data_IF_466774770688
#
_entry.id   IF_466774770688
#
_cell.length_a   1.000
_cell.length_b   1.000
_cell.length_c   1.000
_cell.angle_alpha   90.00
_cell.angle_beta   90.00
_cell.angle_gamma   90.00
#
_symmetry.space_group_name_H-M   'P 1'
#
loop_
_entity.id
_entity.type
_entity.pdbx_description
1 polymer ?
#
# COMPACT_ATOMS: atom_id res chain seq x y z
N UNK A 1 13.32 21.97 2.90
CA UNK A 1 12.80 20.90 3.82
C UNK A 1 11.76 20.69 2.55
N UNK A 2 10.95 21.38 1.49
CA UNK A 2 10.32 20.51 0.43
C UNK A 2 10.89 20.11 -0.01
N UNK A 3 12.05 19.50 -0.53
CA UNK A 3 13.09 18.55 -0.87
C UNK A 3 13.22 17.85 -0.69
N UNK A 4 13.00 17.95 0.26
CA UNK A 4 13.52 16.79 1.61
C UNK A 4 11.90 15.58 1.73
N UNK A 5 10.92 16.29 1.64
CA UNK A 5 9.33 15.78 1.54
C UNK A 5 9.96 14.63 -0.06
N UNK A 6 10.28 15.36 -1.06
CA UNK A 6 10.32 15.48 -2.56
C UNK A 6 10.51 14.20 -2.75
N UNK A 7 12.07 13.95 -2.23
CA UNK A 7 12.86 13.01 -2.17
C UNK A 7 12.38 11.75 -1.30
N UNK A 8 11.86 11.84 -0.55
CA UNK A 8 11.28 10.62 0.48
C UNK A 8 10.11 9.81 0.07
N UNK A 9 9.13 10.85 -0.45
CA UNK A 9 7.59 10.51 -1.26
C UNK A 9 8.48 10.27 -2.47
N UNK A 10 9.48 10.02 -2.70
CA UNK A 10 9.51 9.79 -4.57
C UNK A 10 10.23 8.84 -4.47
N UNK A 11 11.30 8.44 -3.42
CA UNK A 11 11.53 7.48 -3.13
C UNK A 11 10.62 5.94 -2.31
N UNK A 12 9.97 6.30 -1.44
CA UNK A 12 8.73 5.27 -1.26
C UNK A 12 8.05 4.94 -1.81
N UNK A 13 7.39 6.31 -3.35
CA UNK A 13 6.56 5.49 -4.21
C UNK A 13 7.14 4.32 -5.34
N UNK A 14 8.43 5.07 -5.42
CA UNK A 14 9.16 4.57 -6.43
C UNK A 14 9.46 2.77 -5.99
N UNK A 15 9.75 2.55 -4.67
CA UNK A 15 10.26 1.17 -3.98
C UNK A 15 9.29 0.71 -4.20
N UNK A 16 8.10 1.15 -3.19
CA UNK A 16 6.25 0.30 -3.61
C UNK A 16 5.92 0.41 -4.92
N UNK A 17 6.40 1.34 -5.68
CA UNK A 17 6.33 0.59 -7.64
C UNK A 17 6.68 -0.87 -7.37
N UNK A 18 8.16 -0.50 -7.49
CA UNK A 18 8.97 -1.63 -8.10
C UNK A 18 8.32 -3.52 -7.01
N UNK A 19 8.70 -3.09 -5.66
CA UNK A 19 7.92 -4.14 -5.03
C UNK A 19 6.59 -4.50 -5.92
N UNK A 20 5.97 -3.45 -6.30
CA UNK A 20 4.64 -3.80 -6.96
C UNK A 20 4.56 -4.86 -8.03
N UNK A 21 5.19 -3.90 -9.27
CA UNK A 21 5.73 -4.72 -10.27
C UNK A 21 5.77 -6.16 -10.24
N UNK A 22 7.27 -6.23 -9.26
CA UNK A 22 7.82 -7.81 -9.12
C UNK A 22 6.46 -8.60 -8.85
N UNK A 23 5.80 -8.48 -7.44
CA UNK A 23 4.50 -8.98 -7.18
C UNK A 23 3.54 -9.67 -8.19
N UNK A 24 3.30 -8.83 -9.06
CA UNK A 24 2.77 -9.30 -10.22
C UNK A 24 3.00 -9.95 -11.41
N UNK A 25 4.32 -9.78 -11.14
CA UNK A 25 5.15 -10.32 -12.32
C UNK A 25 5.47 -12.07 -11.71
N UNK A 26 5.59 -12.27 -10.35
CA UNK A 26 5.62 -13.20 -9.78
C UNK A 26 4.32 -13.89 -10.00
N UNK A 27 2.99 -13.11 -9.95
CA UNK A 27 1.74 -14.05 -10.00
C UNK A 27 1.46 -14.52 -11.44
N UNK A 28 1.49 -13.07 -12.23
CA UNK A 28 1.73 -13.13 -14.00
C UNK A 28 2.54 -14.79 -14.43
N UNK A 29 3.65 -14.88 -14.04
CA UNK A 29 4.41 -15.77 -14.34
C UNK A 29 4.85 -17.00 -13.74
N UNK A 30 4.77 -16.74 -12.34
CA UNK A 30 4.23 -18.32 -11.51
C UNK A 30 3.14 -19.07 -12.03
N UNK A 31 2.27 -18.51 -12.25
CA UNK A 31 1.02 -19.11 -12.06
C UNK A 31 -0.32 -19.43 -12.77
N UNK A 32 0.40 -18.88 -14.17
CA UNK A 32 -0.69 -18.86 -15.43
C UNK A 32 -1.24 -20.36 -15.74
N UNK A 33 -0.57 -21.37 -14.86
CA UNK A 33 -1.12 -22.78 -15.72
C UNK A 33 -1.18 -23.90 -14.33
N UNK A 34 -1.03 -23.28 -13.22
CA UNK A 34 -0.81 -24.10 -12.29
C UNK A 34 0.14 -25.33 -11.83
N UNK A 35 1.21 -24.65 -12.31
CA UNK A 35 2.59 -25.23 -12.68
C UNK A 35 3.07 -24.64 -11.25
N UNK A 36 3.61 -24.72 -10.25
CA UNK A 36 4.88 -23.96 -10.01
C UNK A 36 6.13 -23.86 -10.56
N UNK A 37 6.92 -22.76 -11.47
CA UNK A 37 7.65 -22.48 -12.05
C UNK A 37 8.64 -22.05 -11.14
N UNK A 38 9.33 -23.05 -10.77
CA UNK A 38 10.86 -22.62 -10.13
C UNK A 38 11.67 -21.61 -10.51
N UNK A 39 11.77 -21.39 -11.83
CA UNK A 39 12.83 -20.41 -12.63
C UNK A 39 12.30 -19.12 -11.95
N UNK A 40 10.84 -18.55 -11.16
CA UNK A 40 9.83 -17.83 -11.52
C UNK A 40 9.99 -17.59 -9.44
N UNK A 41 10.33 -18.34 -8.54
CA UNK A 41 10.35 -18.55 -7.52
C UNK A 41 10.80 -17.67 -6.97
N UNK A 42 11.81 -16.75 -7.58
CA UNK A 42 12.88 -15.64 -6.47
C UNK A 42 12.16 -14.71 -6.72
N UNK A 43 10.87 -14.14 -7.31
CA UNK A 43 10.44 -13.09 -7.33
C UNK A 43 9.84 -12.55 -6.31
N UNK A 44 8.92 -13.53 -5.87
CA UNK A 44 8.56 -13.56 -4.35
C UNK A 44 9.41 -12.62 -3.13
N UNK A 45 10.21 -13.77 -2.61
CA UNK A 45 11.06 -12.49 -2.07
C UNK A 45 11.86 -11.48 -2.49
N UNK A 46 12.24 -11.26 -3.82
CA UNK A 46 12.32 -9.78 -4.05
C UNK A 46 11.67 -8.95 -3.61
N UNK A 47 10.20 -8.92 -4.25
CA UNK A 47 9.13 -8.34 -3.70
C UNK A 47 8.63 -8.27 -2.15
N UNK A 48 9.53 -9.01 -1.48
CA UNK A 48 9.55 -8.72 0.18
C UNK A 48 10.46 -8.22 0.37
N UNK A 49 11.65 -8.07 -0.14
CA UNK A 49 12.69 -7.53 0.30
C UNK A 49 12.78 -5.84 -0.11
N UNK A 50 11.92 -5.94 -1.16
CA UNK A 50 11.85 -4.30 -1.67
C UNK A 50 10.87 -3.81 -0.66
N UNK A 51 9.65 -4.48 -0.34
CA UNK A 51 8.86 -3.75 0.73
C UNK A 51 9.48 -3.84 1.70
N UNK A 52 10.36 -4.14 2.37
CA UNK A 52 10.91 -4.19 3.79
C UNK A 52 11.69 -2.69 3.49
N UNK A 53 12.45 -2.67 2.70
CA UNK A 53 13.47 -1.67 1.87
C UNK A 53 13.00 -0.44 1.65
N UNK A 54 11.38 -0.36 1.35
CA UNK A 54 10.58 0.66 1.52
C UNK A 54 10.43 1.67 2.55
N UNK A 55 10.23 0.40 3.15
CA UNK A 55 9.82 1.13 4.80
C UNK A 55 10.71 1.97 5.38
N UNK A 56 11.47 2.17 5.36
CA UNK A 56 12.05 3.33 5.91
C UNK A 56 11.89 4.76 4.99
N UNK A 57 12.01 4.83 3.48
CA UNK A 57 10.92 6.00 3.10
C UNK A 57 10.10 6.63 3.25
N UNK A 58 9.07 5.16 3.63
CA UNK A 58 7.94 5.44 3.86
C UNK A 58 7.20 6.03 4.76
N UNK A 59 8.04 5.82 5.90
CA UNK A 59 7.81 6.23 7.46
C UNK A 59 8.21 7.48 7.14
N UNK A 60 9.45 8.20 6.54
CA UNK A 60 10.21 9.18 6.49
C UNK A 60 8.97 10.14 5.82
N UNK A 61 8.66 9.97 4.91
CA UNK A 61 7.62 10.39 3.87
C UNK A 61 6.58 10.87 4.57
N UNK A 62 5.89 9.74 5.68
CA UNK A 62 4.77 9.78 6.70
C UNK A 62 4.57 10.90 7.27
N UNK A 63 5.77 10.92 8.40
CA UNK A 63 6.09 11.70 9.01
C UNK A 63 6.58 13.43 8.48
N UNK A 64 7.21 13.41 7.47
CA UNK A 64 7.70 14.74 6.69
C UNK A 64 6.27 15.65 5.97
N UNK A 65 5.32 14.18 5.74
CA UNK A 65 3.50 14.51 5.17
C UNK A 65 2.98 15.50 6.64
N UNK A 66 3.19 14.32 7.64
CA UNK A 66 2.26 14.98 8.53
C UNK A 66 2.73 16.15 9.27
N UNK A 67 3.74 16.33 9.21
CA UNK A 67 4.79 17.54 9.74
C UNK A 67 4.11 18.95 9.01
N UNK A 68 4.39 18.77 7.22
CA UNK A 68 4.05 19.83 6.63
C UNK A 68 2.78 19.59 6.49
N UNK A 69 1.58 19.19 6.54
CA UNK A 69 0.31 19.30 6.69
C UNK A 69 -0.20 19.98 8.46
N UNK A 70 0.93 20.19 9.21
CA UNK A 70 0.77 20.65 10.59
C UNK A 70 -0.04 20.05 10.89
N UNK A 71 -0.23 18.41 11.24
CA UNK A 71 -1.16 17.48 11.86
C UNK A 71 -0.93 17.97 13.08
N UNK A 72 -2.25 18.02 14.39
CA UNK A 72 -1.65 18.09 16.11
C UNK A 72 -2.70 16.74 16.55
N UNK A 73 -2.58 16.89 17.75
CA UNK A 73 -3.13 16.24 18.55
C UNK A 73 -3.51 14.67 18.02
N UNK A 74 -4.81 14.13 17.93
CA UNK A 74 -5.03 13.10 17.29
C UNK A 74 -4.54 12.86 16.20
N UNK A 75 -4.13 13.07 15.52
CA UNK A 75 -3.61 13.12 13.99
C UNK A 75 -2.07 12.55 13.80
N UNK A 76 -1.60 13.27 14.80
CA UNK A 76 -0.09 12.67 15.23
C UNK A 76 0.06 11.00 16.12
N UNK A 77 -1.07 10.38 16.53
CA UNK A 77 -1.62 9.52 17.13
C UNK A 77 -1.76 8.72 16.13
N UNK A 78 -2.73 8.83 14.90
CA UNK A 78 -2.65 8.42 14.04
C UNK A 78 -1.78 7.93 13.21
N UNK A 79 -0.67 9.42 12.85
CA UNK A 79 0.29 9.11 11.95
C UNK A 79 1.55 8.10 12.74
N UNK A 80 1.68 8.12 14.24
CA UNK A 80 2.33 7.30 14.90
C UNK A 80 1.95 5.62 14.73
N UNK A 81 0.23 5.54 14.72
CA UNK A 81 -0.60 4.04 14.25
C UNK A 81 0.21 3.38 13.06
N UNK A 82 0.06 4.25 12.42
CA UNK A 82 0.62 3.77 10.57
C UNK A 82 2.08 3.71 10.72
N UNK A 83 3.13 4.69 11.31
CA UNK A 83 4.67 3.91 11.32
C UNK A 83 4.58 2.61 11.63
N UNK A 84 4.10 2.86 13.24
CA UNK A 84 4.08 1.21 13.73
C UNK A 84 3.52 0.28 13.01
N UNK A 85 2.17 0.01 12.49
CA UNK A 85 1.68 -0.72 11.19
C UNK A 85 2.69 -1.21 10.15
N UNK A 86 3.37 0.44 9.66
CA UNK A 86 4.68 -0.62 8.85
C UNK A 86 6.09 -0.79 8.82
N UNK A 87 5.84 -0.86 10.41
CA UNK A 87 7.22 -1.62 11.19
C UNK A 87 6.48 -3.32 11.47
N UNK A 88 5.96 -3.09 11.74
CA UNK A 88 5.26 -4.35 11.85
C UNK A 88 5.07 -5.24 11.07
N UNK A 89 4.63 -4.48 9.80
CA UNK A 89 4.25 -4.76 8.54
C UNK A 89 6.22 -5.45 8.00
N UNK A 90 6.99 -5.21 8.31
CA UNK A 90 8.45 -5.34 7.82
C UNK A 90 8.72 -6.02 8.47
N UNK A 91 8.83 -5.91 10.22
CA UNK A 91 8.98 -7.32 10.97
C UNK A 91 8.60 -8.64 10.12
N UNK A 92 7.20 -8.52 10.25
CA UNK A 92 6.70 -10.08 9.49
C UNK A 92 6.91 -10.59 8.26
N UNK A 93 7.42 -9.54 7.26
CA UNK A 93 7.75 -9.86 5.76
C UNK A 93 9.49 -10.27 6.58
N UNK A 94 10.24 -9.83 7.49
CA UNK A 94 11.42 -10.52 7.52
C UNK A 94 11.73 -11.73 8.23
N UNK A 95 10.24 -12.06 8.74
CA UNK A 95 9.87 -13.33 9.32
C UNK A 95 9.79 -14.37 8.58
N UNK A 96 8.77 -14.07 7.98
CA UNK A 96 8.78 -14.88 6.05
C UNK A 96 9.79 -14.94 5.52
N UNK A 97 10.84 -13.95 5.22
CA UNK A 97 11.77 -14.43 4.84
C UNK A 97 12.91 -15.18 5.01
N UNK A 98 13.14 -15.34 6.63
CA UNK A 98 13.46 -16.44 7.27
C UNK A 98 12.45 -17.45 7.74
N UNK A 99 11.86 -17.87 7.22
CA UNK A 99 11.14 -19.42 7.36
C UNK A 99 10.29 -18.94 8.70
N UNK A 100 10.19 -18.52 9.50
CA UNK A 100 9.47 -17.93 10.62
C UNK A 100 8.24 -17.42 10.52
N UNK A 101 7.43 -17.45 9.56
CA UNK A 101 5.92 -16.55 9.35
C UNK A 101 5.52 -17.11 8.14
N UNK A 102 4.16 -17.02 8.46
CA UNK A 102 3.43 -17.57 7.46
C UNK A 102 2.94 -16.63 6.62
N UNK A 103 2.52 -16.49 5.25
CA UNK A 103 1.49 -15.65 4.40
C UNK A 103 0.21 -15.08 5.46
N UNK A 104 -0.43 -16.35 6.20
CA UNK A 104 -1.63 -15.77 7.20
C UNK A 104 -1.21 -14.93 8.13
N UNK A 105 -0.35 -15.22 8.42
CA UNK A 105 0.39 -13.59 9.49
C UNK A 105 0.70 -12.35 8.83
N UNK A 106 1.31 -12.35 7.98
CA UNK A 106 1.24 -11.56 6.54
C UNK A 106 0.18 -10.77 6.44
N UNK A 107 -1.40 -11.75 6.13
CA UNK A 107 -2.33 -10.88 5.46
C UNK A 107 -2.63 -10.35 7.21
N UNK A 108 -2.64 -10.43 8.34
CA UNK A 108 -3.48 -10.25 9.42
C UNK A 108 -2.50 -9.00 9.40
N UNK A 109 -1.31 -8.51 9.53
CA UNK A 109 -0.63 -7.74 9.58
C UNK A 109 -0.66 -6.70 9.04
N UNK A 110 -0.85 -6.67 7.57
CA UNK A 110 -1.12 -6.11 6.06
C UNK A 110 -2.36 -5.41 6.02
N UNK A 111 -3.30 -6.40 6.15
CA UNK A 111 -5.23 -5.48 5.33
C UNK A 111 -5.00 -5.12 6.44
N UNK A 112 -4.99 -4.26 8.04
CA UNK A 112 -5.69 -3.24 8.95
C UNK A 112 -4.21 -2.58 8.63
N UNK A 113 -2.81 -2.62 8.58
CA UNK A 113 -1.82 -1.32 8.11
C UNK A 113 -2.04 -0.67 6.85
N UNK A 114 -2.95 -1.64 5.53
CA UNK A 114 -3.31 -1.16 4.84
C UNK A 114 -4.20 0.25 4.77
N UNK A 115 -5.60 -0.07 5.51
CA UNK A 115 -6.29 0.61 5.25
C UNK A 115 -6.37 1.65 6.58
N UNK A 116 -5.19 1.58 7.72
CA UNK A 116 -5.02 3.25 8.28
C UNK A 116 -4.37 3.68 7.76
N UNK A 117 -3.27 3.17 6.71
CA UNK A 117 -2.50 4.21 5.87
C UNK A 117 -2.99 4.74 4.67
N UNK A 118 -4.45 4.00 4.07
CA UNK A 118 -4.97 4.55 3.27
C UNK A 118 -6.18 6.02 4.11
N UNK A 119 -6.61 5.19 5.01
CA UNK A 119 -7.13 6.24 5.78
C UNK A 119 -6.41 7.73 6.06
N UNK A 120 -5.38 7.64 6.22
CA UNK A 120 -4.17 8.78 7.08
C UNK A 120 -4.00 9.36 5.71
N UNK A 121 -3.93 8.72 4.44
CA UNK A 121 -3.50 9.42 3.22
C UNK A 121 -4.83 10.38 2.63
N UNK A 122 -5.56 9.75 3.21
CA UNK A 122 -7.26 10.54 3.01
C UNK A 122 -7.13 12.40 3.85
N UNK A 123 -6.84 11.76 4.83
CA UNK A 123 -6.45 13.38 5.81
C UNK A 123 -5.58 13.87 6.14
N UNK A 124 -3.98 12.97 6.11
CA UNK A 124 -3.17 13.67 5.32
C UNK A 124 -3.22 15.18 4.08
N UNK A 125 -3.33 14.74 2.92
CA UNK A 125 -3.96 14.60 1.67
C UNK A 125 -4.96 16.17 2.07
N UNK A 126 -5.66 16.24 2.43
CA UNK A 126 -6.73 17.00 2.87
C UNK A 126 -6.07 18.09 3.49
N UNK A 127 -5.51 17.98 4.59
CA UNK A 127 -5.03 18.44 5.18
C UNK A 127 -4.06 19.81 4.36
N UNK A 128 -3.10 18.68 3.72
CA UNK A 128 -1.93 19.14 2.55
C UNK A 128 -2.75 20.23 2.06
N UNK A 129 -3.36 20.27 0.82
CA UNK A 129 -4.48 21.02 0.21
C UNK A 129 -4.78 22.19 0.36
N UNK A 130 -5.98 21.75 2.15
CA UNK A 130 -6.23 23.04 2.60
C UNK A 130 -4.85 24.00 3.05
N UNK A 131 -3.64 23.48 3.13
CA UNK A 131 -3.03 24.46 3.39
C UNK A 131 -1.97 24.83 1.92
N UNK A 132 -2.65 24.70 0.65
CA UNK A 132 -1.77 24.56 -0.83
C UNK A 132 -0.36 24.16 -0.74
N UNK A 133 -0.83 23.50 -0.32
CA UNK A 133 0.97 22.57 0.01
C UNK A 133 1.07 21.46 -1.59
N UNK A 134 -0.07 21.00 -1.95
CA UNK A 134 -0.25 20.07 -2.39
C UNK A 134 -1.97 20.60 -3.70
N UNK A 135 -1.75 20.21 -4.84
CA UNK A 135 -3.04 20.64 -5.38
C UNK A 135 -4.27 19.88 -5.05
N UNK A 136 -5.20 20.01 -5.14
CA UNK A 136 -6.87 19.71 -4.80
C UNK A 136 -6.95 17.99 -5.54
N UNK A 137 -6.47 17.86 -6.54
CA UNK A 137 -6.70 16.53 -6.96
C UNK A 137 -6.15 15.03 -6.10
N UNK A 138 -4.90 15.49 -5.82
CA UNK A 138 -4.30 14.67 -4.89
C UNK A 138 -5.25 14.01 -3.80
N UNK A 139 -5.98 14.77 -3.00
CA UNK A 139 -6.68 14.57 -2.33
C UNK A 139 -8.22 14.23 -3.14
N UNK A 140 -8.50 13.80 -4.23
CA UNK A 140 -9.24 13.09 -4.80
C UNK A 140 -8.87 12.00 -4.95
N UNK A 141 -7.83 11.76 -5.62
CA UNK A 141 -7.04 10.58 -5.28
C UNK A 141 -7.00 9.60 -4.40
N UNK A 142 -6.45 10.17 -3.38
CA UNK A 142 -6.70 9.59 -2.24
C UNK A 142 -8.19 9.40 -1.75
N UNK A 143 -8.97 9.78 -1.92
CA UNK A 143 -10.55 9.61 -1.54
C UNK A 143 -10.81 8.33 -2.55
N UNK A 144 -10.75 7.89 -3.68
CA UNK A 144 -10.53 7.78 -4.72
C UNK A 144 -9.76 6.01 -4.44
N UNK A 145 -8.54 6.00 -3.77
CA UNK A 145 -7.90 5.18 -3.70
C UNK A 145 -8.93 4.38 -2.31
N UNK A 146 -9.27 5.20 -1.12
CA UNK A 146 -10.01 4.83 -0.36
C UNK A 146 -11.53 4.01 -0.66
N UNK A 147 -12.43 4.74 -1.76
CA UNK A 147 -13.49 4.10 -2.05
C UNK A 147 -13.42 2.64 -2.83
N UNK A 148 -12.13 2.79 -3.45
CA UNK A 148 -11.71 1.11 -4.09
C UNK A 148 -11.38 0.23 -3.23
N UNK A 149 -10.49 0.77 -1.93
CA UNK A 149 -10.14 -0.14 -1.24
C UNK A 149 -11.49 -0.95 -0.52
N UNK A 150 -12.31 -0.02 0.10
CA UNK A 150 -13.81 -0.28 0.62
C UNK A 150 -14.23 -1.28 -0.75
N UNK A 151 -14.60 -1.03 -1.93
CA UNK A 151 -15.35 -1.75 -2.51
C UNK A 151 -14.65 -3.42 -2.86
N UNK A 152 -13.40 -3.42 -3.04
CA UNK A 152 -12.40 -4.30 -3.26
C UNK A 152 -12.73 -5.18 -2.23
N UNK A 153 -12.24 -4.94 -0.63
CA UNK A 153 -12.47 -5.44 1.04
C UNK A 153 -13.91 -6.21 0.52
N UNK A 154 -14.81 -5.35 0.56
CA UNK A 154 -16.69 -6.10 0.43
C UNK A 154 -16.77 -7.16 -0.69
N UNK A 155 -16.44 -6.80 -1.36
CA UNK A 155 -15.94 -7.74 -2.99
C UNK A 155 -15.47 -9.18 -2.62
N UNK A 156 -14.41 -9.22 -2.32
CA UNK A 156 -13.45 -9.90 -1.66
C UNK A 156 -13.98 -10.85 -0.21
N UNK A 157 -14.42 -10.00 0.21
CA UNK A 157 -15.38 -10.33 1.44
C UNK A 157 -16.64 -11.21 1.30
N UNK A 158 -17.59 -10.52 0.79
CA UNK A 158 -18.66 -10.97 -0.11
C UNK A 158 -18.23 -12.70 -0.66
N UNK A 159 -17.44 -12.45 -1.95
CA UNK A 159 -17.11 -13.77 -2.23
C UNK A 159 -16.63 -14.74 -1.48
N UNK A 160 -16.11 -14.81 -0.11
CA UNK A 160 -15.55 -15.77 0.93
C UNK A 160 -16.86 -16.36 1.60
N UNK A 161 -18.17 -15.80 1.65
CA UNK A 161 -19.56 -15.70 1.89
C UNK A 161 -20.48 -16.81 0.73
N UNK A 162 -19.93 -16.91 -0.29
CA UNK A 162 -20.58 -17.89 -0.70
C UNK A 162 -19.96 -19.18 -1.39
N UNK A 163 -20.56 -20.27 -1.67
CA UNK A 163 -20.18 -21.37 -1.85
C UNK A 163 -19.45 -21.24 -3.12
N UNK A 164 -18.20 -22.17 -3.41
CA UNK A 164 -17.53 -22.60 -4.48
C UNK A 164 -19.05 -22.70 -5.63
N UNK A 165 -18.03 -21.46 -6.89
CA UNK A 165 -19.03 -21.79 -8.17
C UNK A 165 -18.59 -20.40 -8.87
N UNK A 166 -19.30 -20.37 -10.20
CA UNK A 166 -18.89 -18.65 -10.68
C UNK A 166 -19.28 -17.55 -10.33
N UNK A 167 -20.16 -17.48 -9.28
CA UNK A 167 -20.70 -16.12 -8.34
C UNK A 167 -19.66 -15.61 -7.42
N UNK A 168 -18.99 -16.94 -6.54
CA UNK A 168 -17.58 -16.75 -6.17
C UNK A 168 -16.93 -16.36 -6.46
N UNK A 169 -16.19 -16.80 -7.79
CA UNK A 169 -15.28 -16.83 -8.74
C UNK A 169 -15.38 -15.12 -9.51
N UNK A 170 -16.84 -14.47 -9.79
CA UNK A 170 -16.75 -13.69 -10.75
C UNK A 170 -16.26 -12.02 -9.31
N UNK A 171 -17.21 -12.26 -8.28
CA UNK A 171 -17.12 -11.17 -7.31
C UNK A 171 -15.36 -11.05 -6.87
N UNK A 172 -14.97 -12.61 -6.84
CA UNK A 172 -13.03 -12.34 -6.22
C UNK A 172 -12.35 -11.75 -7.62
N UNK A 173 -12.78 -12.14 -8.42
CA UNK A 173 -12.04 -11.47 -9.55
C UNK A 173 -12.36 -9.88 -10.04
N UNK A 174 -13.54 -9.39 -9.59
CA UNK A 174 -13.91 -8.14 -9.84
C UNK A 174 -13.75 -7.37 -8.95
N UNK A 175 -13.55 -7.94 -7.57
CA UNK A 175 -13.06 -7.69 -5.95
C UNK A 175 -11.25 -7.52 -6.51
N UNK A 176 -10.66 -8.20 -7.14
CA UNK A 176 -9.16 -8.28 -7.50
C UNK A 176 -8.83 -7.23 -8.11
N UNK A 177 -9.63 -6.60 -9.55
CA UNK A 177 -9.09 -5.87 -10.59
C UNK A 177 -9.37 -4.32 -9.73
N UNK A 178 -10.60 -4.26 -8.95
CA UNK A 178 -10.61 -2.99 -8.00
C UNK A 178 -9.51 -2.93 -7.25
N UNK A 179 -9.14 -3.88 -6.30
CA UNK A 179 -8.04 -3.88 -5.41
C UNK A 179 -6.90 -3.42 -6.08
N UNK A 180 -6.46 -4.01 -7.33
CA UNK A 180 -5.37 -3.21 -8.39
C UNK A 180 -5.12 -2.57 -8.49
N UNK A 181 -6.08 -1.38 -8.82
CA UNK A 181 -6.27 0.03 -8.42
C UNK A 181 -5.99 0.68 -7.17
N UNK A 182 -6.04 0.15 -6.07
CA UNK A 182 -5.34 0.41 -4.98
C UNK A 182 -4.00 0.12 -4.98
N UNK A 183 -3.50 -0.99 -5.38
CA UNK A 183 -2.26 -1.45 -5.55
C UNK A 183 -1.23 -0.35 -6.17
N UNK A 184 -1.46 -0.42 -7.46
CA UNK A 184 -0.94 0.77 -8.16
C UNK A 184 -0.81 2.14 -7.98
N UNK A 185 -2.06 2.31 -7.30
CA UNK A 185 -2.82 3.82 -7.23
C UNK A 185 -2.20 4.79 -5.80
N UNK A 186 -1.62 3.67 -4.33
CA UNK A 186 -1.24 4.02 -3.41
C UNK A 186 0.25 4.37 -3.50
N UNK A 187 0.92 3.37 -4.38
CA UNK A 187 2.78 3.90 -4.70
C UNK A 187 2.59 4.95 -5.76
N UNK A 188 1.19 5.46 -6.81
CA UNK A 188 1.39 6.47 -7.71
C UNK A 188 1.14 7.72 -6.78
N UNK A 189 0.10 7.89 -5.51
CA UNK A 189 -0.47 8.65 -4.76
C UNK A 189 1.28 9.17 -4.14
N UNK A 190 2.39 8.61 -4.01
CA UNK A 190 3.42 9.79 -3.04
C UNK A 190 4.24 9.86 -4.45
N UNK A 191 4.35 9.05 -5.05
CA UNK A 191 5.01 9.92 -6.53
C UNK A 191 4.50 11.44 -6.92
N UNK A 192 2.84 11.60 -7.26
CA UNK A 192 2.04 12.31 -7.30
C UNK A 192 2.83 13.55 -6.60
N UNK A 193 2.95 13.46 -5.10
CA UNK A 193 2.97 14.37 -4.24
C UNK A 193 4.61 14.91 -4.70
N UNK A 194 5.33 13.99 -4.68
CA UNK A 194 6.84 13.98 -4.86
C UNK A 194 7.10 14.84 -5.91
N UNK A 195 5.99 14.93 -7.47
CA UNK A 195 6.45 15.69 -8.10
C UNK A 195 5.26 17.20 -8.04
N UNK A 196 4.24 17.36 -7.03
CA UNK A 196 3.74 18.74 -7.16
C UNK A 196 3.67 19.31 -5.48
N UNK A 197 4.63 18.51 -4.24
CA UNK A 197 4.22 18.94 -3.44
C UNK A 197 5.37 20.49 -3.85
N UNK A 198 5.08 21.90 -2.75
CA UNK A 198 5.76 23.25 -2.86
C UNK A 198 6.37 24.04 -1.81
#
# INVERSE_FOLDING_TARGET
MPEQLRIWTGLAGAMLAAAGIVLVLFFVLAMPFGVARAQWAWLGPVNDWLSVLAAGPWIVATLLLAQRARMTGAWWIFTGAVVIGIVAMTIVTVLMLAGRATLAVQYVAAVPTIALAILWAVFATRLAVGRAFVPPWIAVLAVVLATAFVIAFVLIGASSALPQGPGRTALWLVGGAVGLVVYVGYPALWLCIASTAR
#
